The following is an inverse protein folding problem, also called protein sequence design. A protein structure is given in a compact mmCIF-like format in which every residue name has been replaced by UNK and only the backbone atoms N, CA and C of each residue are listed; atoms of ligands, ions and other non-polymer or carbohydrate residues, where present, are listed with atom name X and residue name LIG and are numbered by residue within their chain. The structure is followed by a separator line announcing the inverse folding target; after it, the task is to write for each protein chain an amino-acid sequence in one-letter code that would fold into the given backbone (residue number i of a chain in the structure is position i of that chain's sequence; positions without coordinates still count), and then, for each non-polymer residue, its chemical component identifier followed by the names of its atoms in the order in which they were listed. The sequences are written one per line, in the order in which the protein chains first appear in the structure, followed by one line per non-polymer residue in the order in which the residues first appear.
data_IF_069533762863
#
_entry.id   IF_069533762863
#
_cell.length_a   1.000
_cell.length_b   1.000
_cell.length_c   1.000
_cell.angle_alpha   90.00
_cell.angle_beta   90.00
_cell.angle_gamma   90.00
#
_symmetry.space_group_name_H-M   'P 1'
#
loop_
_entity.id
_entity.type
_entity.pdbx_description
1 polymer ?
#
# COMPACT_ATOMS: atom_id res chain seq x y z
N UNK A 1 -60.72 20.78 -29.11
CA UNK A 1 -60.07 20.94 -27.47
C UNK A 1 -59.67 19.70 -27.25
N UNK A 2 -57.95 19.60 -26.93
CA UNK A 2 -57.59 18.35 -26.42
C UNK A 2 -56.23 19.12 -25.61
N UNK A 3 -56.04 18.72 -23.93
CA UNK A 3 -55.17 19.43 -23.43
C UNK A 3 -54.19 18.85 -22.83
N UNK A 4 -52.94 19.21 -23.21
CA UNK A 4 -51.80 18.18 -22.85
C UNK A 4 -51.57 18.60 -21.31
N UNK A 5 -52.10 18.00 -20.52
CA UNK A 5 -51.37 18.39 -19.14
C UNK A 5 -50.72 17.07 -18.69
N UNK A 6 -49.70 17.09 -18.51
CA UNK A 6 -48.55 15.96 -17.62
C UNK A 6 -47.36 16.86 -17.26
N UNK A 7 -47.53 16.46 -15.77
CA UNK A 7 -46.60 17.41 -15.29
C UNK A 7 -44.85 16.76 -15.48
N UNK A 8 -43.70 18.00 -16.12
CA UNK A 8 -42.16 17.61 -16.13
C UNK A 8 -41.69 17.77 -15.07
N UNK A 9 -41.66 16.30 -14.09
CA UNK A 9 -40.86 16.25 -12.86
C UNK A 9 -40.13 14.92 -12.63
N UNK A 10 -39.98 14.30 -13.75
CA UNK A 10 -38.35 13.32 -14.09
C UNK A 10 -37.46 13.12 -14.50
N UNK A 11 -36.59 14.35 -14.67
CA UNK A 11 -35.97 14.59 -15.68
C UNK A 11 -34.74 15.11 -14.11
N UNK A 12 -35.02 15.67 -13.16
CA UNK A 12 -34.27 16.35 -12.03
C UNK A 12 -33.72 15.16 -11.08
N UNK A 13 -34.82 14.76 -10.60
CA UNK A 13 -34.05 13.50 -9.42
C UNK A 13 -33.34 12.32 -10.27
N UNK A 14 -33.33 12.01 -11.79
CA UNK A 14 -32.94 11.13 -12.30
C UNK A 14 -31.62 11.60 -12.58
N UNK A 15 -31.26 13.20 -12.94
CA UNK A 15 -30.04 13.71 -13.24
C UNK A 15 -28.94 14.17 -11.92
N UNK A 16 -29.97 14.50 -10.94
CA UNK A 16 -29.56 14.35 -9.16
C UNK A 16 -29.12 13.11 -8.96
N UNK A 17 -29.78 11.88 -9.14
CA UNK A 17 -29.28 10.61 -8.91
C UNK A 17 -27.96 10.22 -9.60
N UNK A 18 -28.07 10.22 -10.98
CA UNK A 18 -26.47 10.56 -11.43
C UNK A 18 -25.67 11.06 -11.58
N UNK A 19 -25.46 12.46 -11.27
CA UNK A 19 -24.57 13.15 -10.74
C UNK A 19 -23.68 12.47 -9.53
N UNK A 20 -24.77 12.01 -8.38
CA UNK A 20 -24.29 11.70 -7.07
C UNK A 20 -23.36 9.96 -7.34
N UNK A 21 -24.32 9.34 -8.61
CA UNK A 21 -23.80 7.95 -8.61
C UNK A 21 -22.14 8.39 -9.44
N UNK A 22 -22.27 9.36 -10.54
CA UNK A 22 -21.29 9.86 -11.59
C UNK A 22 -19.76 10.21 -10.30
N UNK A 23 -20.20 10.77 -9.29
CA UNK A 23 -19.33 11.54 -7.99
C UNK A 23 -19.05 10.33 -7.27
N UNK A 24 -19.56 9.14 -6.94
CA UNK A 24 -19.37 8.08 -6.13
C UNK A 24 -18.64 7.31 -7.52
N UNK A 25 -18.74 7.31 -8.68
CA UNK A 25 -17.85 6.43 -8.99
C UNK A 25 -16.24 6.94 -9.56
N UNK A 26 -16.17 8.24 -9.41
CA UNK A 26 -15.03 9.49 -9.73
C UNK A 26 -14.01 9.41 -8.84
N UNK A 27 -14.09 8.97 -7.60
CA UNK A 27 -13.59 9.55 -6.02
C UNK A 27 -12.85 8.49 -5.31
N UNK A 28 -12.62 7.82 -5.43
CA UNK A 28 -11.56 6.49 -4.37
C UNK A 28 -10.97 7.69 -3.52
N UNK A 29 -10.88 9.12 -3.02
CA UNK A 29 -10.78 9.94 -2.30
C UNK A 29 -11.03 9.41 -0.82
N UNK A 30 -10.02 9.15 0.38
CA UNK A 30 -10.34 8.67 1.20
C UNK A 30 -11.16 9.78 2.16
N UNK A 31 -11.67 11.24 2.13
CA UNK A 31 -12.20 11.72 2.06
C UNK A 31 -13.68 11.70 2.06
N UNK A 32 -14.43 11.22 0.24
CA UNK A 32 -15.68 10.63 0.21
C UNK A 32 -15.63 9.22 1.05
N UNK A 33 -14.80 8.45 0.85
CA UNK A 33 -15.16 7.32 1.76
C UNK A 33 -15.29 7.31 3.05
N UNK A 34 -14.93 8.62 3.82
CA UNK A 34 -15.31 9.30 5.05
C UNK A 34 -16.60 9.86 5.35
N UNK A 35 -16.96 10.42 4.03
CA UNK A 35 -18.04 11.04 4.06
C UNK A 35 -19.49 9.86 4.17
N UNK A 36 -19.18 8.98 3.14
CA UNK A 36 -20.17 7.85 3.12
C UNK A 36 -20.32 6.65 4.26
N UNK A 37 -18.99 6.53 4.97
CA UNK A 37 -18.85 5.83 6.01
C UNK A 37 -20.10 6.80 7.05
N UNK A 38 -19.90 7.99 7.44
CA UNK A 38 -20.56 9.03 7.71
C UNK A 38 -22.02 9.22 7.74
N UNK A 39 -22.87 9.35 6.30
CA UNK A 39 -23.78 8.77 6.21
C UNK A 39 -24.59 7.86 6.16
N UNK A 40 -23.75 6.49 5.89
CA UNK A 40 -24.18 5.58 5.82
C UNK A 40 -24.57 5.13 7.87
N UNK A 41 -23.63 5.50 8.61
CA UNK A 41 -24.08 5.43 10.28
C UNK A 41 -25.05 6.44 10.39
N UNK A 42 -25.66 8.18 9.89
CA UNK A 42 -26.44 8.17 10.21
C UNK A 42 -27.67 7.78 9.94
N UNK A 43 -27.58 7.29 8.73
CA UNK A 43 -28.70 6.29 8.36
C UNK A 43 -28.68 5.00 9.20
N UNK A 44 -27.96 4.57 9.29
CA UNK A 44 -28.48 3.26 10.54
C UNK A 44 -28.80 3.32 11.69
N UNK A 45 -28.18 5.08 11.82
CA UNK A 45 -28.25 5.62 13.88
C UNK A 45 -29.81 6.12 13.35
N UNK A 46 -30.02 6.70 12.50
CA UNK A 46 -31.64 7.80 12.42
C UNK A 46 -32.87 6.57 11.35
N UNK A 47 -32.26 4.89 11.32
CA UNK A 47 -33.50 4.11 10.81
C UNK A 47 -33.59 2.99 11.86
N UNK A 48 -32.96 3.43 12.91
CA UNK A 48 -33.51 2.69 13.95
C UNK A 48 -34.04 3.88 15.29
N UNK A 49 -35.59 4.34 14.54
CA UNK A 49 -36.57 5.07 15.62
C UNK A 49 -37.31 4.43 16.51
N UNK A 50 -36.45 3.16 17.24
CA UNK A 50 -37.02 2.51 17.94
C UNK A 50 -37.78 3.94 19.47
N UNK A 51 -39.08 3.59 19.52
CA UNK A 51 -39.24 4.52 19.94
C UNK A 51 -38.01 4.60 22.08
N UNK A 52 -37.74 5.87 22.34
CA UNK A 52 -37.07 5.42 23.99
C UNK A 52 -37.69 4.38 24.57
N UNK A 53 -37.22 3.38 24.86
CA UNK A 53 -37.58 2.39 26.10
C UNK A 53 -37.91 3.19 27.26
N UNK A 54 -37.23 4.13 27.37
CA UNK A 54 -37.05 5.05 28.63
C UNK A 54 -38.52 5.98 28.51
N UNK A 55 -39.34 6.01 29.61
CA UNK A 55 -40.25 6.57 29.51
C UNK A 55 -40.09 8.26 29.33
N UNK A 56 -40.72 8.67 28.92
CA UNK A 56 -40.36 10.45 28.83
C UNK A 56 -40.07 10.93 30.07
N UNK A 57 -39.78 11.77 30.27
CA UNK A 57 -39.16 12.28 31.99
C UNK A 57 -39.96 13.03 32.34
N UNK A 58 -41.25 13.04 33.65
CA UNK A 58 -42.13 13.41 34.16
C UNK A 58 -42.30 15.18 34.87
N UNK A 59 -41.03 15.26 35.37
CA UNK A 59 -40.98 16.09 36.01
C UNK A 59 -39.37 16.76 35.22
N UNK A 60 -38.95 18.34 35.65
CA UNK A 60 -37.71 18.58 35.56
C UNK A 60 -36.74 17.86 36.72
N UNK A 61 -37.22 17.31 37.99
CA UNK A 61 -36.25 16.82 39.17
C UNK A 61 -35.90 15.28 38.47
N UNK A 62 -36.69 14.94 37.77
CA UNK A 62 -36.37 13.44 37.23
C UNK A 62 -35.11 13.57 35.85
N UNK A 63 -34.98 14.76 35.27
CA UNK A 63 -33.80 15.44 34.61
C UNK A 63 -32.52 15.66 35.39
N UNK A 64 -32.81 16.35 36.16
CA UNK A 64 -31.51 16.62 37.34
C UNK A 64 -31.11 15.38 37.77
N UNK A 65 -31.79 14.33 37.90
CA UNK A 65 -31.43 13.25 38.90
C UNK A 65 -30.43 12.77 37.57
N UNK A 66 -30.29 12.16 36.47
CA UNK A 66 -29.44 11.86 35.51
C UNK A 66 -28.47 12.80 35.15
N UNK A 67 -28.74 14.03 35.15
CA UNK A 67 -27.43 14.74 34.97
C UNK A 67 -26.50 14.64 36.16
N UNK A 68 -26.94 14.71 37.30
CA UNK A 68 -26.08 14.69 38.58
C UNK A 68 -25.80 13.13 38.54
N UNK A 69 -26.23 11.81 38.32
CA UNK A 69 -25.82 10.40 37.55
C UNK A 69 -24.76 10.82 36.44
N UNK A 70 -24.95 11.11 35.47
CA UNK A 70 -23.90 11.39 34.71
C UNK A 70 -22.81 12.16 35.05
N UNK A 71 -22.97 13.03 35.71
CA UNK A 71 -21.66 13.81 36.40
C UNK A 71 -20.75 13.78 37.35
N UNK A 72 -21.64 12.56 38.23
CA UNK A 72 -21.22 11.54 39.24
C UNK A 72 -20.30 9.86 38.81
N UNK A 73 -20.72 9.79 37.35
CA UNK A 73 -20.09 8.64 36.31
C UNK A 73 -18.87 9.30 35.98
N UNK A 74 -18.52 10.58 35.89
CA UNK A 74 -17.32 11.56 35.11
C UNK A 74 -18.19 11.38 33.35
N UNK A 75 -19.01 10.93 32.99
CA UNK A 75 -19.39 10.41 31.66
C UNK A 75 -19.84 11.78 31.39
N UNK A 76 -18.94 12.89 30.93
CA UNK A 76 -19.65 14.30 30.43
C UNK A 76 -19.65 14.24 28.97
N UNK A 77 -19.68 13.16 27.79
CA UNK A 77 -19.95 13.52 26.60
C UNK A 77 -21.57 13.15 26.16
N UNK A 78 -21.96 11.86 27.31
CA UNK A 78 -23.45 11.98 27.43
C UNK A 78 -24.17 12.10 27.78
N UNK A 79 -23.84 13.39 29.16
CA UNK A 79 -24.40 14.19 29.83
C UNK A 79 -24.45 15.31 29.17
N UNK A 80 -23.39 16.28 27.83
CA UNK A 80 -23.81 16.85 26.85
C UNK A 80 -25.08 16.51 25.92
N UNK A 81 -24.89 15.37 25.36
CA UNK A 81 -25.78 14.85 24.25
C UNK A 81 -27.20 15.00 24.92
N UNK A 82 -27.34 14.43 26.26
CA UNK A 82 -28.79 14.43 26.78
C UNK A 82 -29.12 15.87 27.06
N UNK A 83 -28.61 16.85 27.11
CA UNK A 83 -28.73 18.25 27.58
C UNK A 83 -29.03 18.48 25.88
N UNK A 84 -28.31 18.37 25.21
CA UNK A 84 -28.49 18.45 23.73
C UNK A 84 -30.17 18.33 23.02
N UNK A 85 -29.95 17.00 23.30
CA UNK A 85 -31.28 16.09 22.87
C UNK A 85 -32.87 16.64 23.66
N UNK A 86 -32.12 17.30 25.19
CA UNK A 86 -33.67 17.70 25.77
C UNK A 86 -33.74 19.19 25.08
N UNK A 87 -33.34 19.87 24.48
CA UNK A 87 -33.09 21.09 24.23
C UNK A 87 -33.42 21.24 22.45
N UNK A 88 -33.54 20.04 21.68
CA UNK A 88 -34.21 20.16 20.78
C UNK A 88 -32.72 20.27 19.82
N UNK A 89 -31.47 20.66 20.28
CA UNK A 89 -29.97 20.82 19.54
C UNK A 89 -29.57 19.96 19.15
N UNK A 90 -29.04 19.62 17.95
CA UNK A 90 -27.95 18.57 17.81
C UNK A 90 -27.17 18.71 18.76
N UNK A 91 -26.49 17.74 19.55
CA UNK A 91 -25.98 17.70 20.34
C UNK A 91 -23.89 17.18 20.15
N UNK A 92 -23.27 17.57 21.12
CA UNK A 92 -21.40 17.56 20.16
C UNK A 92 -21.80 16.14 19.85
N UNK A 93 -21.34 15.89 18.54
CA UNK A 93 -21.07 14.29 17.82
C UNK A 93 -20.26 13.61 18.87
N UNK A 94 -20.76 12.70 19.46
CA UNK A 94 -19.97 11.98 20.00
C UNK A 94 -18.83 11.57 19.20
N UNK A 95 -17.83 11.78 19.18
CA UNK A 95 -16.41 10.61 18.37
C UNK A 95 -16.07 9.57 19.23
N UNK A 96 -17.10 9.09 20.14
CA UNK A 96 -17.13 7.85 20.77
C UNK A 96 -17.10 6.96 19.47
N UNK A 97 -16.32 6.29 18.82
CA UNK A 97 -16.19 5.53 17.72
C UNK A 97 -15.73 5.57 16.32
N UNK A 98 -15.77 7.02 16.19
CA UNK A 98 -15.49 8.04 14.76
C UNK A 98 -14.45 8.04 14.18
N UNK A 99 -13.12 7.89 14.73
CA UNK A 99 -12.00 8.28 14.32
C UNK A 99 -11.28 6.54 14.79
N UNK A 100 -11.79 5.88 14.08
CA UNK A 100 -10.62 5.45 13.61
C UNK A 100 -9.50 5.86 12.40
N UNK A 101 -8.63 6.62 13.08
CA UNK A 101 -7.44 7.52 12.16
C UNK A 101 -7.05 6.26 10.99
N UNK A 102 -7.97 6.65 10.55
CA UNK A 102 -7.01 6.00 8.76
C UNK A 102 -6.39 6.41 8.99
N UNK A 103 -5.33 5.18 8.04
CA UNK A 103 -3.85 5.29 7.69
C UNK A 103 -3.66 6.50 7.06
N UNK A 104 -2.59 7.36 7.17
CA UNK A 104 -2.33 8.31 6.41
C UNK A 104 -1.75 7.60 4.73
N UNK A 105 -1.40 7.34 5.13
CA UNK A 105 -1.05 6.48 3.54
C UNK A 105 -1.29 5.48 3.15
N UNK A 106 -2.31 5.35 1.96
CA UNK A 106 -2.90 4.22 1.55
C UNK A 106 -2.29 2.99 0.73
N UNK A 107 -2.26 2.02 0.10
CA UNK A 107 -2.17 1.20 -0.89
C UNK A 107 -2.59 1.51 -2.24
N UNK A 108 -1.55 1.61 -3.44
CA UNK A 108 -1.77 1.89 -4.78
C UNK A 108 -1.88 0.39 -5.38
N UNK A 109 -2.56 0.13 -6.31
CA UNK A 109 -2.58 -1.01 -7.17
C UNK A 109 -1.47 -0.76 -8.37
N UNK A 110 -0.80 -0.76 -8.59
CA UNK A 110 -0.07 -0.85 -9.83
C UNK A 110 -0.15 -1.89 -10.88
N UNK A 111 -0.43 -1.82 -12.10
CA UNK A 111 -0.03 -3.05 -13.48
C UNK A 111 1.28 -3.35 -13.12
N UNK A 112 1.56 -4.58 -13.29
CA UNK A 112 2.75 -5.13 -13.24
C UNK A 112 3.08 -5.98 -14.35
N UNK A 113 4.30 -6.00 -14.83
CA UNK A 113 5.03 -6.58 -16.32
C UNK A 113 4.93 -7.64 -15.70
N UNK A 114 4.47 -8.45 -17.00
CA UNK A 114 4.47 -10.49 -17.39
C UNK A 114 4.59 -10.71 -18.39
N UNK A 115 6.26 -10.50 -18.48
CA UNK A 115 6.89 -10.98 -19.80
C UNK A 115 6.31 -12.55 -20.18
N UNK A 116 6.79 -12.92 -21.20
CA UNK A 116 6.05 -13.75 -22.21
C UNK A 116 7.47 -14.96 -21.73
N UNK A 117 7.05 -15.85 -20.73
CA UNK A 117 8.10 -17.34 -20.69
C UNK A 117 7.02 -17.95 -19.59
N UNK A 118 7.89 -19.04 -18.72
CA UNK A 118 7.29 -19.82 -18.35
C UNK A 118 6.66 -19.52 -16.88
N UNK A 119 7.74 -18.58 -16.33
CA UNK A 119 6.95 -17.90 -15.05
C UNK A 119 6.08 -16.72 -15.23
N UNK A 120 5.68 -16.81 -16.34
CA UNK A 120 4.21 -15.97 -17.06
C UNK A 120 2.74 -15.54 -16.06
N UNK A 121 2.78 -17.05 -15.62
CA UNK A 121 1.88 -17.40 -15.34
C UNK A 121 1.56 -17.36 -13.62
N UNK A 122 3.18 -17.42 -12.87
CA UNK A 122 2.96 -16.92 -11.47
C UNK A 122 3.58 -15.90 -10.90
N UNK A 123 3.23 -14.47 -12.10
CA UNK A 123 3.64 -13.51 -11.70
C UNK A 123 2.30 -12.00 -11.35
N UNK A 124 2.20 -12.10 -10.32
CA UNK A 124 0.56 -11.28 -10.16
C UNK A 124 0.77 -10.19 -11.26
N UNK A 125 -0.45 -9.75 -11.30
CA UNK A 125 -1.22 -8.86 -12.21
C UNK A 125 -0.86 -7.55 -12.26
N UNK A 126 -1.00 -7.21 -10.50
CA UNK A 126 -0.80 -6.20 -9.90
C UNK A 126 0.63 -6.08 -8.70
N UNK A 127 0.83 -5.00 -8.83
CA UNK A 127 1.45 -5.06 -7.41
C UNK A 127 1.00 -3.96 -6.65
N UNK A 128 1.31 -4.36 -5.09
CA UNK A 128 0.86 -3.27 -4.07
C UNK A 128 1.46 -2.30 -3.77
N UNK A 129 1.53 -1.08 -3.28
CA UNK A 129 2.75 -0.51 -3.29
C UNK A 129 2.05 0.57 -2.26
N UNK A 130 2.98 1.64 -1.32
CA UNK A 130 2.21 2.77 -0.31
C UNK A 130 2.14 3.80 -1.71
N UNK A 131 1.32 4.35 -1.59
CA UNK A 131 1.09 5.97 -2.16
C UNK A 131 1.60 6.76 -2.36
N UNK A 132 3.02 6.61 -1.44
CA UNK A 132 4.08 8.02 -1.49
C UNK A 132 5.19 7.54 -2.33
N UNK A 133 5.44 5.92 -2.33
CA UNK A 133 6.02 5.34 -3.72
C UNK A 133 5.38 5.28 -4.85
N UNK A 134 4.80 5.05 -5.02
CA UNK A 134 3.80 4.72 -6.19
C UNK A 134 4.50 5.82 -7.40
N UNK A 135 4.70 6.80 -7.47
CA UNK A 135 4.55 7.96 -8.38
C UNK A 135 6.09 7.57 -9.05
N UNK A 136 6.76 7.77 -8.05
CA UNK A 136 8.33 7.74 -7.99
C UNK A 136 8.66 6.36 -8.81
N UNK A 137 8.17 4.84 -8.58
CA UNK A 137 8.53 3.68 -9.32
C UNK A 137 7.25 3.30 -10.75
N UNK A 138 6.70 4.26 -10.73
CA UNK A 138 5.57 4.44 -11.91
C UNK A 138 6.85 4.74 -13.34
N UNK A 139 7.26 6.02 -12.69
CA UNK A 139 8.47 6.87 -13.42
C UNK A 139 9.53 5.73 -14.05
N UNK A 140 10.13 5.21 -13.02
CA UNK A 140 11.14 3.98 -13.07
C UNK A 140 10.39 3.33 -14.24
N UNK A 141 9.63 2.40 -13.38
CA UNK A 141 8.91 1.79 -14.95
C UNK A 141 8.72 2.32 -16.18
N UNK A 142 8.23 3.21 -16.42
CA UNK A 142 8.03 3.67 -17.57
C UNK A 142 8.86 3.80 -18.32
N UNK A 143 10.11 4.38 -17.58
CA UNK A 143 11.64 4.64 -18.19
C UNK A 143 12.28 3.36 -18.85
N UNK A 144 11.87 2.53 -18.03
CA UNK A 144 12.47 1.37 -18.35
C UNK A 144 11.75 0.36 -19.76
N UNK A 145 10.66 0.67 -19.82
CA UNK A 145 9.57 0.64 -20.85
C UNK A 145 9.45 1.32 -22.24
N UNK A 146 10.37 2.76 -21.97
CA UNK A 146 10.72 3.46 -23.08
C UNK A 146 12.01 3.07 -23.34
N UNK A 147 12.51 1.69 -23.26
CA UNK A 147 13.60 1.63 -23.79
C UNK A 147 13.49 -0.39 -23.85
N UNK A 148 12.33 -0.69 -23.72
CA UNK A 148 11.54 -2.25 -24.58
C UNK A 148 12.07 -2.64 -23.34
N UNK A 149 12.48 -2.71 -22.38
CA UNK A 149 12.50 -3.43 -20.95
C UNK A 149 11.51 -3.51 -20.25
N UNK A 150 11.41 -5.08 -19.71
CA UNK A 150 10.03 -5.47 -18.69
C UNK A 150 11.10 -6.20 -17.31
N UNK A 151 9.76 -4.98 -16.17
CA UNK A 151 10.32 -5.42 -14.83
C UNK A 151 9.17 -5.96 -13.98
N UNK A 152 9.03 -7.68 -14.13
CA UNK A 152 8.53 -8.42 -13.06
C UNK A 152 8.77 -8.24 -11.94
N UNK A 153 7.72 -7.33 -11.05
CA UNK A 153 7.81 -7.50 -9.73
C UNK A 153 6.99 -8.41 -8.48
N UNK A 154 7.47 -8.25 -7.00
CA UNK A 154 6.37 -9.25 -6.77
C UNK A 154 6.47 -7.69 -5.11
N UNK A 155 5.55 -7.48 -4.18
CA UNK A 155 5.12 -6.66 -3.27
C UNK A 155 4.02 -7.11 -3.08
N UNK A 156 3.84 -8.06 -1.90
CA UNK A 156 2.77 -8.29 -1.68
C UNK A 156 2.52 -7.70 0.07
N UNK A 157 0.97 -6.90 -0.36
CA UNK A 157 0.56 -6.32 1.27
C UNK A 157 0.71 -6.79 2.01
N UNK A 158 1.57 -6.96 3.36
CA UNK A 158 1.55 -7.75 4.68
C UNK A 158 0.14 -7.59 5.56
N UNK A 159 -0.32 -8.72 6.14
CA UNK A 159 -1.02 -8.30 7.24
C UNK A 159 -0.15 -8.58 8.49
N UNK A 160 -0.88 -7.28 9.33
CA UNK A 160 0.26 -7.54 10.81
C UNK A 160 -0.36 -8.70 11.76
N UNK A 161 0.71 -9.53 12.28
CA UNK A 161 0.74 -10.46 12.97
C UNK A 161 -0.19 -10.35 13.71
N UNK A 162 -1.04 -11.35 14.12
CA UNK A 162 -1.78 -11.40 15.33
C UNK A 162 -0.85 -11.68 16.55
N UNK A 163 -1.33 -11.29 17.55
CA UNK A 163 -0.60 -11.34 19.00
C UNK A 163 0.01 -12.78 19.31
N UNK A 164 -0.56 -13.91 18.64
CA UNK A 164 -0.56 -15.25 19.02
C UNK A 164 0.96 -16.02 17.95
N UNK A 165 0.84 -14.91 17.23
CA UNK A 165 2.05 -15.26 15.74
C UNK A 165 3.34 -15.05 15.81
N UNK A 166 4.29 -15.33 15.36
CA UNK A 166 5.86 -15.06 15.39
C UNK A 166 5.97 -14.11 14.59
N UNK A 167 6.63 -12.61 15.34
CA UNK A 167 7.27 -11.69 14.74
C UNK A 167 7.66 -11.98 13.47
N UNK A 168 8.12 -11.35 12.52
CA UNK A 168 9.08 -11.80 11.22
C UNK A 168 10.51 -10.78 12.05
N UNK A 169 11.32 -11.38 12.16
CA UNK A 169 12.82 -10.24 12.73
C UNK A 169 12.61 -9.41 11.71
N UNK A 170 13.14 -9.25 10.30
CA UNK A 170 12.37 -8.50 9.61
C UNK A 170 11.31 -7.38 9.25
N UNK A 171 11.19 -6.54 9.18
CA UNK A 171 9.64 -5.61 9.65
C UNK A 171 9.47 -4.75 8.43
N UNK A 172 10.67 -4.65 7.06
CA UNK A 172 10.78 -4.19 6.37
C UNK A 172 9.33 -4.38 5.42
N UNK A 173 9.58 -5.36 5.23
CA UNK A 173 7.97 -6.09 3.98
C UNK A 173 6.82 -5.43 4.88
N UNK A 174 6.56 -5.51 6.09
CA UNK A 174 5.42 -4.91 6.65
C UNK A 174 5.17 -3.74 6.83
N UNK A 175 6.10 -3.22 6.45
CA UNK A 175 5.77 -1.50 6.30
C UNK A 175 6.00 -1.33 4.99
N UNK A 176 5.70 -2.19 3.73
CA UNK A 176 5.58 -1.86 2.40
C UNK A 176 6.64 -1.22 1.63
N UNK A 177 8.24 -1.34 2.63
CA UNK A 177 9.06 -0.80 2.24
C UNK A 177 10.08 -2.01 1.21
N UNK A 178 9.67 -3.23 0.77
CA UNK A 178 10.00 -4.04 0.00
C UNK A 178 9.46 -3.72 -0.92
N UNK A 179 10.55 -4.29 -2.35
CA UNK A 179 9.77 -5.03 -3.63
C UNK A 179 11.06 -5.72 -4.00
N UNK A 180 10.32 -7.19 -4.57
CA UNK A 180 11.17 -8.13 -5.42
C UNK A 180 10.92 -8.50 -6.45
N UNK A 181 11.87 -8.64 -7.47
CA UNK A 181 12.39 -8.88 -8.64
C UNK A 181 11.71 -10.46 -8.77
N UNK A 182 10.66 -10.79 -9.66
CA UNK A 182 10.35 -12.23 -10.11
C UNK A 182 11.69 -13.10 -10.18
N UNK A 183 12.25 -13.72 -9.50
CA UNK A 183 13.68 -14.41 -9.97
C UNK A 183 13.58 -15.89 -10.40
N UNK A 184 12.31 -16.27 -10.79
CA UNK A 184 12.05 -17.47 -11.71
C UNK A 184 11.93 -16.68 -13.18
N UNK A 185 12.11 -15.61 -13.01
CA UNK A 185 12.14 -14.74 -14.73
C UNK A 185 13.75 -14.32 -15.26
N UNK A 186 14.60 -15.12 -14.30
CA UNK A 186 15.89 -14.89 -14.35
C UNK A 186 16.92 -16.14 -14.43
N UNK A 187 18.17 -16.14 -14.55
CA UNK A 187 19.49 -16.88 -14.04
C UNK A 187 19.38 -18.64 -14.91
N UNK A 188 18.49 -18.11 -16.02
CA UNK A 188 18.31 -19.77 -16.43
C UNK A 188 18.74 -19.58 -17.76
N UNK A 189 18.40 -18.29 -19.10
CA UNK A 189 19.35 -18.43 -19.99
C UNK A 189 19.56 -16.96 -19.75
N UNK A 190 20.22 -16.29 -20.22
CA UNK A 190 20.58 -14.83 -20.23
C UNK A 190 20.07 -14.42 -21.37
N UNK A 191 20.19 -15.01 -22.74
CA UNK A 191 19.98 -14.49 -24.13
C UNK A 191 17.88 -14.54 -24.10
N UNK A 192 17.38 -14.66 -23.21
CA UNK A 192 15.71 -15.05 -23.32
C UNK A 192 15.57 -14.42 -21.92
N UNK A 193 15.79 -14.51 -21.02
CA UNK A 193 15.53 -14.66 -19.76
C UNK A 193 15.17 -12.70 -19.43
N UNK A 194 13.70 -12.14 -18.85
CA UNK A 194 13.65 -11.05 -19.01
C UNK A 194 14.42 -10.37 -17.78
N UNK A 195 14.93 -11.23 -17.45
CA UNK A 195 16.14 -10.67 -16.07
C UNK A 195 17.70 -10.85 -15.96
N UNK A 196 18.98 -10.61 -15.47
CA UNK A 196 19.90 -11.07 -15.66
C UNK A 196 20.86 -10.47 -14.68
N UNK A 197 21.63 -11.36 -14.29
CA UNK A 197 22.93 -10.93 -13.60
C UNK A 197 24.46 -10.52 -14.42
N UNK A 198 24.68 -9.57 -14.42
CA UNK A 198 25.60 -9.34 -15.67
C UNK A 198 26.74 -8.23 -15.42
N UNK A 199 27.90 -8.40 -16.33
CA UNK A 199 29.03 -7.74 -15.38
C UNK A 199 29.19 -7.28 -16.88
N UNK A 200 29.94 -5.73 -17.24
CA UNK A 200 30.86 -6.10 -18.58
C UNK A 200 32.10 -6.10 -18.03
N UNK A 201 32.92 -6.16 -18.79
CA UNK A 201 34.72 -6.57 -18.78
C UNK A 201 35.01 -6.30 -17.79
N UNK A 202 34.67 -7.47 -17.05
CA UNK A 202 35.12 -8.01 -15.48
C UNK A 202 34.94 -7.15 -14.16
N UNK A 203 34.00 -6.41 -14.90
CA UNK A 203 33.55 -4.92 -13.68
C UNK A 203 32.16 -5.90 -12.58
N UNK A 204 32.24 -4.96 -11.44
CA UNK A 204 30.97 -5.50 -10.37
C UNK A 204 29.99 -6.58 -11.28
N UNK A 205 29.26 -7.54 -10.91
CA UNK A 205 27.84 -7.73 -10.60
C UNK A 205 26.90 -7.02 -10.79
N UNK A 206 25.66 -7.01 -11.77
CA UNK A 206 24.79 -5.85 -11.29
C UNK A 206 23.55 -6.17 -11.95
N UNK A 207 22.81 -6.63 -11.50
CA UNK A 207 21.19 -6.75 -11.84
C UNK A 207 20.75 -6.14 -13.07
N UNK A 208 20.73 -6.42 -14.13
CA UNK A 208 19.94 -5.71 -15.34
C UNK A 208 18.78 -6.63 -15.67
N UNK A 209 17.91 -5.94 -16.80
CA UNK A 209 16.86 -5.86 -17.35
C UNK A 209 16.99 -6.31 -18.83
N UNK A 210 16.74 -7.14 -19.39
CA UNK A 210 16.88 -7.56 -20.95
C UNK A 210 16.10 -6.71 -21.96
N UNK A 211 16.05 -5.67 -22.80
CA UNK A 211 15.62 -4.60 -23.88
C UNK A 211 14.93 -5.71 -25.03
N UNK A 212 14.28 -6.82 -24.69
CA UNK A 212 13.60 -7.27 -25.63
C UNK A 212 12.65 -6.71 -26.70
N UNK A 213 11.76 -6.16 -26.62
CA UNK A 213 10.90 -5.18 -27.14
C UNK A 213 11.76 -3.41 -27.81
N UNK A 214 10.94 -3.30 -28.81
CA UNK A 214 11.56 -2.30 -30.09
C UNK A 214 11.04 -0.90 -28.99
N UNK A 215 11.94 -0.11 -27.99
CA UNK A 215 11.15 0.77 -26.90
C UNK A 215 11.14 1.98 -27.88
N UNK A 216 11.06 3.14 -27.74
CA UNK A 216 11.43 4.70 -28.22
C UNK A 216 12.72 4.95 -28.08
N UNK A 217 13.71 4.44 -26.73
CA UNK A 217 14.87 4.82 -26.25
C UNK A 217 15.44 3.53 -26.92
N UNK A 218 16.60 3.77 -27.78
CA UNK A 218 17.57 2.43 -28.09
C UNK A 218 18.45 2.09 -27.24
N UNK A 219 18.89 1.37 -26.85
CA UNK A 219 19.79 0.54 -25.62
C UNK A 219 20.76 0.04 -26.87
N UNK A 220 21.73 0.63 -26.94
CA UNK A 220 23.41 -0.07 -27.40
C UNK A 220 23.68 -1.23 -27.13
N UNK A 221 23.81 -2.30 -27.96
CA UNK A 221 23.79 -3.66 -27.40
C UNK A 221 25.83 -3.21 -26.86
N UNK A 222 26.27 -4.26 -25.62
CA UNK A 222 27.71 -4.27 -25.23
C UNK A 222 27.89 -5.85 -24.34
N UNK A 223 29.14 -5.72 -24.37
CA UNK A 223 30.08 -7.40 -24.18
C UNK A 223 29.86 -7.36 -22.51
N UNK A 224 28.57 -7.76 -22.74
CA UNK A 224 27.93 -8.20 -20.87
C UNK A 224 27.98 -9.86 -21.06
N UNK A 225 29.10 -10.07 -19.69
CA UNK A 225 28.86 -11.59 -19.15
C UNK A 225 27.78 -11.87 -18.27
N UNK A 226 26.59 -12.77 -18.79
CA UNK A 226 25.61 -12.92 -17.55
C UNK A 226 25.90 -14.15 -16.69
N UNK A 227 25.33 -14.30 -15.57
CA UNK A 227 25.27 -15.66 -14.75
C UNK A 227 24.38 -16.82 -15.55
N UNK A 228 24.47 -18.05 -15.96
CA UNK A 228 23.80 -18.79 -16.02
C UNK A 228 24.04 -19.78 -14.76
N UNK A 229 22.66 -20.43 -14.09
CA UNK A 229 22.37 -21.21 -12.84
C UNK A 229 21.71 -22.42 -13.25
N UNK A 230 22.28 -23.15 -12.20
CA UNK A 230 21.15 -24.27 -12.09
C UNK A 230 20.97 -24.44 -10.71
N UNK A 231 20.06 -25.36 -10.17
CA UNK A 231 19.98 -25.73 -8.86
C UNK A 231 21.47 -25.70 -8.09
N UNK A 232 22.38 -26.37 -8.42
CA UNK A 232 23.63 -26.49 -7.16
C UNK A 232 24.76 -25.43 -7.59
N UNK A 233 24.96 -24.75 -8.85
CA UNK A 233 26.29 -23.57 -9.00
C UNK A 233 25.65 -22.68 -10.10
N UNK A 234 26.26 -21.83 -10.43
CA UNK A 234 26.27 -20.80 -11.39
C UNK A 234 27.09 -20.55 -12.33
N UNK A 235 27.19 -20.56 -13.52
CA UNK A 235 28.38 -20.31 -14.43
C UNK A 235 28.27 -18.43 -15.01
N UNK A 236 29.59 -18.05 -15.64
CA UNK A 236 28.99 -16.92 -16.47
C UNK A 236 29.33 -17.33 -17.91
N UNK A 237 28.25 -17.21 -18.33
CA UNK A 237 28.46 -17.04 -20.14
C UNK A 237 28.99 -16.22 -20.52
N UNK A 238 29.91 -15.65 -21.18
CA UNK A 238 30.33 -15.20 -22.47
C UNK A 238 29.11 -13.98 -23.30
N UNK A 239 30.11 -12.91 -23.56
CA UNK A 239 29.26 -12.41 -24.52
C UNK A 239 29.12 -12.67 -25.77
N UNK A 240 27.79 -12.72 -26.53
CA UNK A 240 27.74 -13.02 -27.73
C UNK A 240 28.52 -11.92 -28.89
N UNK A 241 28.77 -12.49 -29.81
CA UNK A 241 29.41 -11.44 -30.90
C UNK A 241 28.62 -10.32 -30.94
N UNK A 242 27.18 -9.82 -31.07
CA UNK A 242 26.36 -9.59 -31.37
C UNK A 242 26.33 -7.94 -30.10
N UNK A 243 26.74 -8.66 -28.46
CA UNK A 243 26.55 -8.02 -27.76
C UNK A 243 24.84 -8.34 -26.67
N UNK A 244 25.19 -7.59 -25.78
CA UNK A 244 23.82 -7.97 -25.26
C UNK A 244 22.95 -6.78 -24.83
N UNK A 245 21.62 -6.78 -25.08
CA UNK A 245 20.92 -5.21 -24.72
C UNK A 245 20.43 -4.98 -23.63
N UNK A 246 21.20 -4.77 -22.62
CA UNK A 246 20.83 -4.82 -21.24
C UNK A 246 20.95 -3.16 -20.48
N UNK A 247 19.75 -3.41 -19.29
CA UNK A 247 20.10 -1.91 -18.94
C UNK A 247 20.34 -2.27 -16.99
N UNK A 248 20.95 -1.36 -16.61
CA UNK A 248 21.34 -1.70 -15.36
C UNK A 248 20.37 -1.08 -14.00
N UNK A 249 19.94 -1.81 -13.30
CA UNK A 249 18.20 -1.93 -12.49
C UNK A 249 18.81 -1.17 -11.39
N UNK A 250 19.60 -0.87 -10.83
CA UNK A 250 20.50 -0.66 -9.92
C UNK A 250 20.15 1.35 -10.00
N UNK A 251 20.77 1.74 -10.69
CA UNK A 251 20.39 3.44 -11.11
C UNK A 251 19.12 3.65 -11.01
N UNK A 252 18.08 3.13 -12.10
CA UNK A 252 16.90 3.29 -12.18
C UNK A 252 15.76 3.14 -10.76
N UNK A 253 15.90 1.71 -10.36
CA UNK A 253 15.03 1.92 -8.73
C UNK A 253 15.48 2.93 -8.35
N UNK A 254 17.26 2.94 -7.79
CA UNK A 254 17.31 4.05 -6.77
C UNK A 254 16.76 5.30 -7.00
N UNK A 255 16.58 5.90 -8.51
CA UNK A 255 15.51 7.24 -8.45
C UNK A 255 14.50 6.99 -7.85
N UNK A 256 13.62 5.70 -7.51
CA UNK A 256 12.46 5.41 -7.39
C UNK A 256 12.97 5.11 -5.76
N UNK A 257 14.22 5.25 -5.27
CA UNK A 257 13.90 5.07 -3.32
C UNK A 257 14.79 3.89 -3.34
N UNK A 258 14.61 2.82 -4.13
CA UNK A 258 15.13 1.69 -3.83
C UNK A 258 16.32 0.69 -4.44
N UNK A 259 17.11 0.65 -3.68
CA UNK A 259 18.03 -0.02 -3.61
C UNK A 259 18.47 -1.05 -3.13
N UNK A 260 19.30 -2.18 -3.93
CA UNK A 260 19.48 -3.73 -3.79
C UNK A 260 19.70 -3.50 -2.21
N UNK A 261 19.20 -4.67 -1.22
CA UNK A 261 19.18 -4.86 -0.02
C UNK A 261 20.61 -5.45 0.17
N UNK A 262 21.21 -6.33 -0.85
CA UNK A 262 22.46 -6.63 -0.36
C UNK A 262 23.37 -6.00 -2.02
N UNK A 263 24.31 -5.41 -1.75
CA UNK A 263 25.07 -4.58 -2.70
C UNK A 263 25.92 -5.69 -3.47
N UNK A 264 25.94 -6.25 -4.43
CA UNK A 264 27.03 -6.94 -5.53
C UNK A 264 26.95 -8.58 -5.14
N UNK A 265 25.69 -8.82 -4.53
CA UNK A 265 25.09 -10.30 -4.76
C UNK A 265 25.75 -10.74 -5.85
N UNK A 266 26.07 -12.24 -5.31
CA UNK A 266 25.87 -12.96 -6.24
C UNK A 266 25.90 -14.32 -6.11
N UNK A 267 24.08 -14.96 -6.51
CA UNK A 267 23.92 -16.27 -6.29
C UNK A 267 25.33 -17.24 -6.69
N UNK A 268 24.52 -18.53 -5.90
CA UNK A 268 25.45 -19.70 -5.89
C UNK A 268 24.54 -20.43 -6.33
N UNK A 269 23.14 -20.59 -6.24
CA UNK A 269 22.42 -21.55 -7.52
C UNK A 269 21.38 -20.57 -7.84
N UNK A 270 20.56 -21.27 -8.75
CA UNK A 270 19.17 -20.94 -9.03
C UNK A 270 17.60 -20.76 -7.78
N UNK A 271 18.26 -21.27 -6.90
CA UNK A 271 17.18 -20.82 -5.78
C UNK A 271 17.75 -20.15 -5.08
N UNK A 272 19.09 -19.05 -5.10
CA UNK A 272 19.36 -18.16 -3.98
C UNK A 272 19.18 -17.07 -5.08
N UNK A 273 17.89 -16.57 -3.76
CA UNK A 273 17.23 -15.43 -4.51
C UNK A 273 17.58 -13.93 -3.95
N UNK A 274 19.02 -14.14 -2.98
CA UNK A 274 19.35 -12.88 -2.17
C UNK A 274 19.57 -11.71 -3.18
N UNK A 275 19.90 -12.08 -4.12
CA UNK A 275 19.84 -10.44 -5.43
C UNK A 275 18.57 -10.14 -5.56
N UNK A 276 17.46 -10.62 -5.45
CA UNK A 276 15.88 -10.09 -5.89
C UNK A 276 15.55 -8.97 -5.07
N UNK A 277 15.57 -9.11 -3.92
CA UNK A 277 14.97 -7.60 -3.07
C UNK A 277 15.79 -6.86 -2.67
N UNK A 278 14.98 -5.61 -3.40
CA UNK A 278 15.30 -3.99 -2.72
C UNK A 278 14.23 -3.63 -1.80
N UNK A 279 15.02 -2.46 -1.52
CA UNK A 279 14.21 -1.80 0.12
C UNK A 279 14.38 -0.61 -0.35
N UNK A 280 13.10 0.19 0.24
CA UNK A 280 13.37 1.38 0.70
C UNK A 280 13.62 2.22 1.75
N UNK A 281 14.61 2.98 2.03
CA UNK A 281 15.20 3.37 3.25
C UNK A 281 14.74 5.04 3.24
N UNK A 282 14.26 5.46 2.72
CA UNK A 282 13.60 6.73 2.09
C UNK A 282 12.97 7.51 3.62
N UNK A 283 13.27 8.28 4.03
CA UNK A 283 12.72 8.72 5.33
C UNK A 283 13.36 8.17 6.23
N UNK A 284 13.78 7.19 6.58
CA UNK A 284 14.24 6.40 7.76
C UNK A 284 15.12 6.71 8.03
N UNK A 285 15.27 7.53 9.83
CA UNK A 285 16.46 8.66 10.00
C UNK A 285 16.60 7.48 11.36
N UNK A 286 18.11 7.29 11.49
CA UNK A 286 18.76 6.67 12.81
C UNK A 286 18.83 7.27 13.70
N UNK A 287 18.30 6.77 14.70
CA UNK A 287 17.67 6.90 16.38
C UNK A 287 16.50 8.41 16.40
N UNK A 288 15.96 8.09 15.40
CA UNK A 288 14.59 9.07 15.99
C UNK A 288 13.82 8.57 15.03
N UNK A 289 13.25 7.70 14.02
CA UNK A 289 11.92 7.01 13.17
C UNK A 289 12.01 6.01 14.10
N UNK A 290 10.77 6.03 14.73
CA UNK A 290 10.29 4.87 15.55
C UNK A 290 9.20 4.00 14.86
N UNK A 291 9.41 2.62 15.16
CA UNK A 291 8.60 1.96 14.52
C UNK A 291 7.02 2.07 14.64
N UNK A 292 6.27 2.47 16.24
CA UNK A 292 5.23 2.84 16.01
C UNK A 292 4.52 4.11 15.05
N UNK A 293 5.76 4.97 14.37
CA UNK A 293 5.72 6.20 13.64
C UNK A 293 5.09 5.54 12.45
N UNK A 294 6.12 4.56 12.44
CA UNK A 294 5.68 3.83 10.23
C UNK A 294 4.43 2.69 10.26
N UNK A 295 4.17 2.59 11.23
CA UNK A 295 3.00 1.67 11.62
C UNK A 295 1.96 2.28 11.59
N UNK A 296 1.70 3.67 12.03
CA UNK A 296 0.51 4.28 12.11
C UNK A 296 -0.07 4.61 10.72
N UNK A 297 1.54 5.00 10.15
CA UNK A 297 0.99 5.62 8.52
C UNK A 297 0.24 4.96 7.56
N UNK A 298 0.51 3.19 7.87
CA UNK A 298 -0.06 2.47 7.34
C UNK A 298 -1.33 1.48 7.50
N UNK A 299 -1.30 0.96 9.34
CA UNK A 299 -2.19 0.47 9.69
C UNK A 299 -3.14 1.29 10.79
N UNK A 300 -4.47 1.07 11.03
CA UNK A 300 -5.41 1.99 11.85
C UNK A 300 -4.70 1.61 13.91
N UNK A 301 -4.84 2.48 14.57
CA UNK A 301 -4.28 1.76 15.46
C UNK A 301 -5.08 1.02 16.59
N UNK A 302 -6.26 0.34 16.06
CA UNK A 302 -7.22 -0.88 16.23
C UNK A 302 -6.27 -2.11 16.25
N UNK A 303 -5.98 -2.25 14.80
CA UNK A 303 -4.65 -3.15 14.01
C UNK A 303 -3.50 -2.99 14.43
N UNK A 304 -2.92 -2.49 14.80
CA UNK A 304 -1.72 -1.98 15.63
C UNK A 304 -1.73 -2.48 16.90
N UNK A 305 -2.81 -2.59 18.24
CA UNK A 305 -2.91 -3.06 19.33
C UNK A 305 -2.96 -4.34 19.06
N UNK A 306 -3.79 -4.70 18.31
CA UNK A 306 -4.14 -6.54 18.27
C UNK A 306 -3.17 -7.26 17.52
N UNK A 307 -1.74 -6.34 17.07
CA UNK A 307 -0.59 -6.91 16.50
C UNK A 307 0.20 -7.75 17.52
N UNK A 308 1.29 -8.71 17.00
CA UNK A 308 2.01 -8.82 17.98
C UNK A 308 3.17 -7.91 17.93
N UNK A 309 2.91 -6.67 17.29
CA UNK A 309 3.48 -5.51 16.95
C UNK A 309 3.53 -4.30 18.05
N UNK A 310 2.50 -4.67 19.19
CA UNK A 310 2.06 -3.94 20.10
C UNK A 310 2.73 -3.64 20.94
N UNK A 311 3.30 -4.15 21.62
CA UNK A 311 4.42 -4.17 22.37
C UNK A 311 6.25 -3.47 22.22
N UNK A 312 6.24 -3.53 20.72
CA UNK A 312 7.66 -3.61 19.91
C UNK A 312 7.09 -1.67 19.20
N UNK A 313 6.56 -0.76 19.77
CA UNK A 313 6.22 0.46 18.60
C UNK A 313 7.34 1.39 19.48
N UNK A 314 8.11 1.34 20.38
CA UNK A 314 9.10 2.01 20.84
C UNK A 314 10.31 1.58 20.27
N UNK A 315 10.74 0.38 19.41
CA UNK A 315 11.92 -0.17 18.76
C UNK A 315 12.18 1.03 17.57
N UNK A 316 13.37 1.73 17.34
CA UNK A 316 13.75 2.82 16.40
C UNK A 316 15.06 2.33 15.65
N UNK A 317 14.67 3.36 14.68
CA UNK A 317 15.73 2.61 13.20
C UNK A 317 17.12 2.93 13.62
N UNK A 318 17.72 2.13 13.59
CA UNK A 318 19.24 2.22 14.06
C UNK A 318 20.41 2.39 12.40
N UNK A 319 19.50 2.67 11.30
CA UNK A 319 20.22 2.06 9.77
C UNK A 319 20.28 1.23 9.25
N UNK A 320 20.35 -0.29 9.92
CA UNK A 320 19.68 -1.30 9.35
C UNK A 320 18.56 -2.04 9.71
N UNK A 321 18.64 -1.51 11.25
CA UNK A 321 16.64 -2.62 11.64
C UNK A 321 16.27 -1.38 12.39
N UNK A 322 14.94 -1.85 13.06
CA UNK A 322 14.35 -1.35 14.17
C UNK A 322 14.78 -2.33 15.77
N UNK A 323 15.34 -1.75 16.75
CA UNK A 323 15.93 -2.47 17.69
C UNK A 323 15.36 -1.07 19.14
N UNK A 324 15.33 -2.06 19.94
CA UNK A 324 15.39 -2.13 21.65
C UNK A 324 16.44 -1.15 21.58
N UNK A 325 16.49 0.13 22.22
CA UNK A 325 17.77 1.19 22.57
C UNK A 325 18.04 0.54 23.97
#
# INVERSE_FOLDING_TARGET
MSDPSGPVSNSIEAQALQALMSVLGSSSSPAVLQAQAIMLQRLALEGDIAGSRVPAPRNITEVGGYINLLTLLGQTDMRSQLIAGALGVAGPTSTVGLLQQQPVIGWVALPNDRPAGPAQGTIPLSLQLRSDFAPALQLALQGLHDQGCALPLVAPMQVLPATSAMVPGDLLPLLGRVITLVPGTALRDPDNDPLAIAQISGGPWQIVARCASTGPIGVTPQQWSALACNATSCTAMPPPAGGRQYVALAPVLASAGFTPAVAGYRPTSATDIGWARFVNLTGLVAGVTTLGNELQLLYPPTAIAASGLAGQLGMVWNGTTFASH
#
